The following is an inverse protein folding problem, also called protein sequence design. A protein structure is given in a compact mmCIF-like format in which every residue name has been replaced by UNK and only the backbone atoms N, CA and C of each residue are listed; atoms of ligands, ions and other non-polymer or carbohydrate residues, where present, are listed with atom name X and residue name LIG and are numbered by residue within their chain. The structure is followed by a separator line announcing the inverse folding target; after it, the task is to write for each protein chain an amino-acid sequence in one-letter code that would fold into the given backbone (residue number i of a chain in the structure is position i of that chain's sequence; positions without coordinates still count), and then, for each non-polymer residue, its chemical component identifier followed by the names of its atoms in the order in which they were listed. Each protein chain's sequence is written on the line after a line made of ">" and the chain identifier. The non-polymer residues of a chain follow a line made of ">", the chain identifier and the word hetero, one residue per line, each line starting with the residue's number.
data_IF_858601535327
#
_entry.id   IF_858601535327
#
_cell.length_a   1.000
_cell.length_b   1.000
_cell.length_c   1.000
_cell.angle_alpha   90.00
_cell.angle_beta   90.00
_cell.angle_gamma   90.00
#
_symmetry.space_group_name_H-M   'P 1'
#
loop_
_entity.id
_entity.type
_entity.pdbx_description
1 polymer ?
#
# COMPACT_ATOMS: atom_id res chain seq x y z
N UNK A 1 11.32 51.92 13.61
CA UNK A 1 11.95 51.82 15.32
C UNK A 1 12.29 50.21 15.05
N UNK A 2 13.47 49.94 14.72
CA UNK A 2 14.23 49.33 15.28
C UNK A 2 13.96 48.02 15.65
N UNK A 3 14.80 46.96 15.14
CA UNK A 3 16.14 46.62 14.87
C UNK A 3 16.07 45.81 15.78
N UNK A 4 16.85 44.39 15.59
CA UNK A 4 18.12 43.08 15.49
C UNK A 4 17.43 42.12 15.81
N UNK A 5 18.22 41.24 14.64
CA UNK A 5 19.26 40.64 14.34
C UNK A 5 19.79 39.81 15.54
N UNK A 6 19.49 38.68 15.43
CA UNK A 6 20.98 37.51 15.81
C UNK A 6 20.61 36.48 14.97
N UNK A 7 22.56 36.17 14.33
CA UNK A 7 22.78 35.24 13.83
C UNK A 7 22.79 34.09 14.54
N UNK A 8 22.73 32.58 14.41
CA UNK A 8 23.55 31.72 14.67
C UNK A 8 23.80 30.10 13.73
N UNK A 9 24.72 30.69 13.27
CA UNK A 9 25.75 29.45 12.59
C UNK A 9 25.96 28.89 13.14
N UNK A 10 25.64 27.06 12.78
CA UNK A 10 26.93 26.31 13.06
C UNK A 10 26.48 24.83 12.38
N UNK A 11 27.77 25.29 11.17
CA UNK A 11 28.13 24.32 10.30
C UNK A 11 28.61 22.97 11.44
N UNK A 12 28.52 22.21 10.97
CA UNK A 12 29.23 20.95 11.56
C UNK A 12 29.27 20.47 9.77
N UNK A 13 31.09 20.21 9.76
CA UNK A 13 31.57 20.19 9.02
C UNK A 13 31.84 18.47 9.27
N UNK A 14 31.18 17.54 8.40
CA UNK A 14 30.93 15.97 8.49
C UNK A 14 31.89 15.71 7.32
N UNK A 15 33.13 15.92 7.88
CA UNK A 15 34.69 15.15 6.94
C UNK A 15 34.48 13.98 6.38
N UNK A 16 33.92 13.43 5.83
CA UNK A 16 33.77 12.06 5.46
C UNK A 16 35.44 11.40 4.93
N UNK A 17 36.04 10.30 5.77
CA UNK A 17 37.76 10.41 5.58
C UNK A 17 37.55 9.00 4.49
N UNK A 18 36.59 8.95 3.43
CA UNK A 18 37.04 8.02 2.42
C UNK A 18 37.04 8.84 1.09
N UNK A 19 37.35 10.52 1.23
CA UNK A 19 37.70 11.28 0.11
C UNK A 19 39.27 11.87 0.18
N UNK A 20 39.69 11.81 1.28
CA UNK A 20 41.20 11.78 1.72
C UNK A 20 41.90 10.70 1.21
N UNK A 21 41.63 9.72 0.63
CA UNK A 21 42.31 8.21 0.27
C UNK A 21 42.37 8.56 -1.20
N UNK A 22 41.21 8.52 -1.97
CA UNK A 22 40.96 9.06 -3.17
C UNK A 22 41.95 9.61 -3.34
N UNK A 23 41.79 10.94 -3.01
CA UNK A 23 43.09 12.37 -3.74
C UNK A 23 44.56 11.91 -3.51
N UNK A 24 44.77 11.21 -2.38
CA UNK A 24 46.16 10.36 -2.28
C UNK A 24 46.57 9.36 -3.70
N UNK A 25 45.79 8.77 -4.06
CA UNK A 25 46.24 7.92 -4.68
C UNK A 25 46.17 8.35 -6.39
N UNK A 26 45.51 9.44 -6.66
CA UNK A 26 45.55 9.84 -8.03
C UNK A 26 46.63 10.87 -8.09
N UNK A 27 47.56 11.33 -7.29
CA UNK A 27 48.81 11.98 -6.93
C UNK A 27 49.76 11.63 -7.15
N UNK A 28 49.98 10.09 -7.02
CA UNK A 28 51.35 9.14 -6.80
C UNK A 28 50.96 8.23 -8.33
N UNK A 29 50.10 8.39 -9.09
CA UNK A 29 49.87 8.05 -10.70
C UNK A 29 50.08 8.54 -11.54
N UNK A 30 50.45 9.84 -11.32
CA UNK A 30 51.10 10.95 -12.07
C UNK A 30 52.70 11.12 -12.51
N UNK A 31 53.37 10.29 -11.87
CA UNK A 31 54.77 10.40 -11.43
C UNK A 31 55.55 9.17 -12.18
N UNK A 32 54.69 8.27 -12.79
CA UNK A 32 55.41 6.98 -13.56
C UNK A 32 55.03 7.00 -15.23
N UNK A 33 55.10 7.99 -15.82
CA UNK A 33 54.87 8.05 -17.37
C UNK A 33 55.82 8.90 -18.28
N UNK A 34 56.74 9.04 -17.18
CA UNK A 34 57.80 9.54 -18.59
C UNK A 34 58.78 8.81 -18.64
N UNK A 35 58.71 8.33 -20.02
CA UNK A 35 59.49 7.54 -20.55
C UNK A 35 58.89 6.26 -21.51
N UNK A 36 58.64 6.92 -22.58
CA UNK A 36 58.13 6.02 -23.88
C UNK A 36 57.97 7.05 -24.98
N UNK A 37 58.49 8.11 -25.53
CA UNK A 37 58.26 8.70 -27.20
C UNK A 37 58.70 7.23 -27.91
N UNK A 38 57.09 6.39 -28.00
CA UNK A 38 56.68 5.65 -28.85
C UNK A 38 56.37 6.65 -30.33
N UNK A 39 56.43 6.08 -31.48
CA UNK A 39 56.21 7.08 -32.78
C UNK A 39 54.65 7.31 -33.24
N UNK A 40 54.47 8.63 -33.72
CA UNK A 40 53.17 9.27 -33.22
C UNK A 40 52.30 8.13 -34.15
N UNK A 41 52.61 7.75 -35.20
CA UNK A 41 51.65 6.15 -36.44
C UNK A 41 51.64 5.64 -35.26
N UNK A 42 51.95 5.02 -34.38
CA UNK A 42 51.41 4.04 -32.86
C UNK A 42 50.60 4.52 -32.71
N UNK A 43 50.50 5.65 -31.62
CA UNK A 43 49.74 6.16 -30.52
C UNK A 43 47.85 6.23 -31.65
N UNK A 44 48.38 6.98 -33.32
CA UNK A 44 47.22 7.24 -33.98
C UNK A 44 46.47 5.80 -34.47
N UNK A 45 46.68 5.20 -34.18
CA UNK A 45 46.32 3.50 -34.74
C UNK A 45 45.67 3.08 -33.42
N UNK A 46 46.49 3.32 -32.37
CA UNK A 46 45.37 3.28 -30.80
C UNK A 46 44.63 4.08 -30.61
N UNK A 47 44.54 5.24 -31.22
CA UNK A 47 43.19 5.91 -30.72
C UNK A 47 42.22 5.56 -31.86
N UNK A 48 42.16 5.64 -33.37
CA UNK A 48 41.21 5.02 -34.09
C UNK A 48 40.58 3.69 -33.49
N UNK A 49 41.40 2.86 -33.20
CA UNK A 49 40.85 1.50 -32.47
C UNK A 49 39.87 1.59 -31.03
N UNK A 50 40.11 2.62 -30.29
CA UNK A 50 40.14 3.07 -29.44
C UNK A 50 37.98 3.69 -29.30
N UNK A 51 38.40 4.54 -30.59
CA UNK A 51 37.21 5.60 -31.54
C UNK A 51 36.34 4.56 -31.98
N UNK A 52 36.92 3.59 -32.51
CA UNK A 52 35.77 2.68 -33.50
C UNK A 52 34.96 1.43 -31.97
N UNK A 53 35.75 1.38 -30.95
CA UNK A 53 34.97 0.93 -30.20
C UNK A 53 34.06 1.18 -29.53
N UNK A 54 34.55 3.04 -29.16
CA UNK A 54 33.56 3.48 -28.19
C UNK A 54 32.30 3.91 -28.87
N UNK A 55 32.52 4.14 -30.73
CA UNK A 55 31.46 4.54 -31.57
C UNK A 55 30.30 3.40 -31.77
N UNK A 56 31.28 1.83 -31.42
CA UNK A 56 30.78 0.68 -31.45
C UNK A 56 29.71 0.30 -30.32
N UNK A 57 30.36 0.45 -29.25
CA UNK A 57 29.50 0.68 -27.66
C UNK A 57 28.67 1.55 -27.94
N UNK A 58 29.07 2.61 -28.24
CA UNK A 58 27.70 3.72 -28.07
C UNK A 58 26.35 3.57 -29.07
N UNK A 59 26.43 2.49 -30.26
CA UNK A 59 25.69 2.13 -31.00
C UNK A 59 24.66 0.72 -30.57
N UNK A 60 25.64 -0.19 -29.69
CA UNK A 60 25.27 -1.20 -28.92
C UNK A 60 23.92 -0.61 -27.97
N UNK A 61 25.11 0.46 -27.13
CA UNK A 61 24.09 0.69 -25.99
C UNK A 61 22.62 1.61 -26.28
N UNK A 62 22.76 2.45 -27.55
CA UNK A 62 21.69 3.03 -28.28
C UNK A 62 20.28 2.44 -28.65
N UNK A 63 20.91 0.76 -29.44
CA UNK A 63 19.87 0.06 -29.97
C UNK A 63 19.48 -0.74 -28.29
N UNK A 64 19.78 -0.98 -26.99
CA UNK A 64 19.78 -1.35 -26.33
C UNK A 64 18.53 -0.29 -25.65
N UNK A 65 19.10 0.94 -25.49
CA UNK A 65 18.33 1.98 -25.24
C UNK A 65 16.72 2.37 -25.60
N UNK A 66 16.87 2.21 -27.20
CA UNK A 66 15.45 1.95 -28.01
C UNK A 66 14.64 0.52 -27.57
N UNK A 67 15.17 -0.66 -27.84
CA UNK A 67 14.54 -1.24 -27.11
C UNK A 67 13.67 -1.46 -25.44
N UNK A 68 14.71 -1.10 -24.79
CA UNK A 68 14.39 -0.81 -23.50
C UNK A 68 12.83 0.58 -23.25
N UNK A 69 13.18 1.84 -24.09
CA UNK A 69 12.18 2.29 -24.33
C UNK A 69 11.16 1.37 -24.85
N UNK A 70 10.51 1.06 -25.93
CA UNK A 70 9.73 0.08 -26.55
C UNK A 70 9.24 -0.79 -25.64
N UNK A 71 9.83 -1.13 -23.99
CA UNK A 71 9.33 -2.16 -23.67
C UNK A 71 8.55 -1.55 -22.58
N UNK A 72 9.28 -0.52 -22.18
CA UNK A 72 8.93 0.36 -21.32
C UNK A 72 7.34 0.86 -21.11
N UNK A 73 7.10 1.39 -23.31
CA UNK A 73 6.16 1.68 -23.48
C UNK A 73 4.49 0.99 -23.56
N UNK A 74 5.20 -0.55 -24.20
CA UNK A 74 4.17 -1.47 -23.74
C UNK A 74 3.87 -1.76 -23.00
N UNK A 75 4.90 -2.11 -21.52
CA UNK A 75 4.23 -1.84 -20.23
C UNK A 75 3.44 -0.94 -19.74
N UNK A 76 3.86 -0.01 -20.38
CA UNK A 76 2.86 1.18 -19.69
C UNK A 76 1.25 1.17 -20.16
N UNK A 77 1.32 0.74 -21.64
CA UNK A 77 0.00 0.39 -22.22
C UNK A 77 -1.09 -0.93 -21.55
N UNK A 78 0.04 -1.89 -21.44
CA UNK A 78 -0.32 -2.90 -20.65
C UNK A 78 -1.13 -2.63 -19.41
N UNK A 79 -0.38 -2.04 -18.74
CA UNK A 79 -0.29 -1.37 -17.05
C UNK A 79 -2.22 -0.87 -16.96
N UNK A 80 -1.84 0.47 -18.35
CA UNK A 80 -3.07 1.00 -17.96
C UNK A 80 -4.35 0.54 -18.21
N UNK A 81 -4.53 -0.53 -19.27
CA UNK A 81 -5.46 -1.50 -19.46
C UNK A 81 -5.91 -2.35 -18.27
N UNK A 82 -4.95 -3.00 -17.79
CA UNK A 82 -4.81 -3.78 -16.42
C UNK A 82 -5.23 -3.39 -15.46
N UNK A 83 -5.28 -1.41 -15.17
CA UNK A 83 -5.99 -1.16 -14.32
C UNK A 83 -7.51 -0.48 -14.73
N UNK A 84 -7.43 -0.77 -16.00
CA UNK A 84 -8.91 -0.37 -16.50
C UNK A 84 -10.24 -1.51 -16.18
N UNK A 85 -9.25 -2.22 -16.52
CA UNK A 85 -9.71 -4.03 -16.28
C UNK A 85 -10.19 -4.31 -14.62
N UNK A 86 -9.28 -4.04 -13.65
CA UNK A 86 -9.53 -4.19 -12.64
C UNK A 86 -10.40 -2.93 -11.90
N UNK A 87 -10.67 -1.44 -12.56
CA UNK A 87 -11.34 -0.62 -12.04
C UNK A 87 -12.67 -1.34 -12.38
N UNK A 88 -13.04 -1.92 -13.39
CA UNK A 88 -13.98 -2.41 -14.37
C UNK A 88 -14.91 -3.71 -13.73
N UNK A 89 -14.27 -4.53 -13.46
CA UNK A 89 -14.37 -5.67 -13.07
C UNK A 89 -13.95 -6.37 -11.91
N UNK A 90 -13.36 -5.68 -10.82
CA UNK A 90 -12.89 -5.46 -9.59
C UNK A 90 -13.98 -6.01 -8.47
N UNK A 91 -15.20 -5.60 -8.67
CA UNK A 91 -15.92 -6.06 -7.78
C UNK A 91 -17.05 -7.21 -8.58
N UNK A 92 -16.46 -8.21 -9.54
CA UNK A 92 -17.06 -9.51 -9.80
C UNK A 92 -17.20 -10.48 -8.93
N UNK A 93 -16.25 -10.62 -8.39
CA UNK A 93 -15.93 -12.03 -7.34
C UNK A 93 -16.61 -11.23 -6.54
N UNK A 94 -17.06 -10.15 -5.65
CA UNK A 94 -17.90 -9.80 -4.76
C UNK A 94 -19.79 -10.27 -5.39
N UNK A 95 -19.77 -9.45 -6.55
CA UNK A 95 -21.17 -10.22 -7.14
C UNK A 95 -21.68 -11.32 -7.24
N UNK A 96 -20.76 -12.01 -7.82
CA UNK A 96 -21.00 -13.34 -7.98
C UNK A 96 -21.14 -14.34 -6.36
N UNK A 97 -20.92 -13.72 -5.32
CA UNK A 97 -20.91 -14.80 -4.01
C UNK A 97 -22.18 -13.97 -3.41
N UNK A 98 -22.78 -12.91 -3.60
CA UNK A 98 -24.10 -12.07 -3.44
C UNK A 98 -25.27 -12.58 -3.99
N UNK A 99 -24.98 -12.94 -5.51
CA UNK A 99 -26.14 -13.69 -6.19
C UNK A 99 -26.64 -14.72 -5.47
N UNK A 100 -26.05 -15.83 -5.39
CA UNK A 100 -27.21 -16.64 -4.31
C UNK A 100 -27.37 -16.60 -3.20
N UNK A 101 -27.02 -15.39 -1.82
CA UNK A 101 -27.80 -14.66 -1.18
C UNK A 101 -29.04 -14.08 -1.52
N UNK A 102 -28.93 -13.16 -2.51
CA UNK A 102 -30.17 -12.36 -2.90
C UNK A 102 -31.17 -13.70 -4.13
N UNK A 103 -30.98 -14.68 -4.59
CA UNK A 103 -31.68 -15.68 -4.76
C UNK A 103 -32.39 -16.00 -3.61
N UNK A 104 -31.61 -16.48 -3.00
CA UNK A 104 -32.31 -17.26 -1.30
C UNK A 104 -33.76 -15.94 -0.78
N UNK A 105 -33.08 -14.48 -0.87
CA UNK A 105 -34.01 -13.68 -0.01
C UNK A 105 -35.11 -13.67 -1.13
N UNK A 106 -35.21 -13.90 -2.39
CA UNK A 106 -36.28 -13.66 -3.41
C UNK A 106 -37.16 -15.12 -3.12
N UNK A 107 -36.39 -16.12 -3.07
CA UNK A 107 -37.39 -17.81 -2.99
C UNK A 107 -38.12 -17.13 -1.63
N UNK A 108 -37.30 -16.84 -0.38
CA UNK A 108 -38.24 -16.66 1.14
C UNK A 108 -39.39 -15.39 0.47
N UNK A 109 -39.46 -14.76 -0.31
CA UNK A 109 -40.20 -14.12 -0.19
C UNK A 109 -41.51 -13.90 -1.17
N UNK A 110 -41.17 -15.24 -2.19
CA UNK A 110 -42.35 -15.71 -3.14
C UNK A 110 -42.85 -16.82 -2.36
N UNK A 111 -42.52 -17.35 -0.99
CA UNK A 111 -43.85 -18.18 -0.67
C UNK A 111 -44.81 -17.73 0.57
N UNK A 112 -46.07 -17.52 -0.32
CA UNK A 112 -46.86 -16.73 0.22
C UNK A 112 -47.20 -17.27 1.57
N UNK A 113 -47.41 -19.11 1.50
CA UNK A 113 -48.43 -19.56 2.52
C UNK A 113 -47.24 -19.75 3.70
N UNK A 114 -46.24 -19.72 4.38
CA UNK A 114 -44.85 -19.36 4.79
C UNK A 114 -45.00 -19.26 6.26
N UNK A 115 -45.40 -20.57 7.67
CA UNK A 115 -45.46 -19.94 8.69
C UNK A 115 -44.47 -18.72 9.40
N UNK A 116 -44.94 -18.23 10.45
CA UNK A 116 -43.53 -17.34 10.32
C UNK A 116 -42.69 -17.81 10.90
N UNK A 117 -42.15 -18.95 11.42
CA UNK A 117 -41.06 -20.08 12.04
C UNK A 117 -40.60 -20.18 10.66
N UNK A 118 -40.86 -20.65 10.23
CA UNK A 118 -40.82 -20.89 8.20
C UNK A 118 -39.67 -20.32 7.70
N UNK A 119 -40.23 -18.61 7.95
CA UNK A 119 -40.03 -17.63 7.32
C UNK A 119 -39.06 -17.12 8.56
N UNK A 120 -38.47 -17.26 9.50
CA UNK A 120 -37.81 -16.53 10.24
C UNK A 120 -36.97 -17.64 10.07
N UNK A 121 -36.41 -19.12 9.83
CA UNK A 121 -35.63 -20.00 9.73
C UNK A 121 -34.70 -19.83 8.37
N UNK A 122 -35.88 -19.82 7.26
CA UNK A 122 -35.42 -19.46 6.05
C UNK A 122 -34.40 -17.88 6.13
N UNK A 123 -34.74 -16.49 6.74
CA UNK A 123 -33.95 -15.71 7.32
C UNK A 123 -32.50 -16.01 7.75
N UNK A 124 -32.52 -17.09 8.94
CA UNK A 124 -31.52 -17.44 9.81
C UNK A 124 -30.28 -18.34 8.77
N UNK A 125 -30.94 -18.64 7.81
CA UNK A 125 -30.25 -19.21 7.02
C UNK A 125 -29.43 -18.39 5.68
N UNK A 126 -30.25 -17.70 5.33
CA UNK A 126 -29.72 -16.52 4.34
C UNK A 126 -28.99 -15.60 5.20
N UNK A 127 -28.86 -15.26 6.06
CA UNK A 127 -28.36 -14.30 6.79
C UNK A 127 -26.73 -15.44 7.67
N UNK A 128 -26.83 -16.59 7.46
CA UNK A 128 -25.86 -17.70 7.72
C UNK A 128 -24.88 -17.62 6.20
N UNK A 129 -25.27 -17.50 4.78
CA UNK A 129 -24.90 -17.54 4.01
C UNK A 129 -24.14 -16.56 3.33
N UNK A 130 -24.73 -14.84 4.35
CA UNK A 130 -24.15 -13.52 3.79
C UNK A 130 -23.02 -13.88 4.73
N UNK A 131 -22.41 -14.57 6.07
CA UNK A 131 -21.40 -14.20 6.53
C UNK A 131 -20.52 -15.14 6.07
N UNK A 132 -20.99 -16.16 5.73
CA UNK A 132 -20.47 -17.23 4.90
C UNK A 132 -19.25 -16.46 3.17
N UNK A 133 -20.35 -15.45 2.78
CA UNK A 133 -19.66 -14.89 1.76
C UNK A 133 -18.61 -14.08 2.24
N UNK A 134 -18.77 -13.02 3.48
CA UNK A 134 -18.26 -12.56 4.18
C UNK A 134 -16.89 -13.14 4.28
N UNK A 135 -17.33 -14.16 4.80
CA UNK A 135 -15.65 -14.49 5.50
C UNK A 135 -14.83 -15.16 4.11
N UNK A 136 -15.30 -15.31 2.85
CA UNK A 136 -14.65 -15.49 1.82
C UNK A 136 -13.89 -14.18 1.14
N UNK A 137 -14.59 -13.30 1.21
CA UNK A 137 -13.93 -12.17 0.97
C UNK A 137 -13.15 -11.37 1.85
N UNK A 138 -12.64 -12.03 3.19
CA UNK A 138 -11.94 -11.44 4.30
C UNK A 138 -12.87 -10.28 4.52
N UNK A 139 -13.77 -9.97 4.55
CA UNK A 139 -14.54 -8.93 5.10
C UNK A 139 -15.04 -9.73 6.93
N UNK A 140 -14.60 -8.89 8.19
CA UNK A 140 -14.60 -9.28 9.10
C UNK A 140 -15.85 -8.02 9.57
N UNK A 141 -16.43 -8.83 10.71
CA UNK A 141 -18.06 -8.17 11.39
C UNK A 141 -16.63 -7.82 12.91
N UNK A 142 -16.98 -6.51 13.06
CA UNK A 142 -16.59 -5.95 14.34
C UNK A 142 -17.60 -5.71 15.42
N UNK A 143 -17.94 -6.84 16.34
CA UNK A 143 -18.70 -6.50 17.16
C UNK A 143 -18.52 -6.86 18.88
N UNK A 144 -18.04 -5.26 19.34
CA UNK A 144 -17.13 -5.45 20.90
C UNK A 144 -17.99 -5.47 21.63
N UNK A 145 -19.04 -6.26 21.69
CA UNK A 145 -19.80 -6.16 23.28
C UNK A 145 -19.24 -6.82 24.34
N UNK A 146 -18.95 -6.07 25.32
CA UNK A 146 -18.37 -6.33 26.56
C UNK A 146 -16.32 -6.36 26.46
N UNK A 147 -15.96 -6.13 25.48
CA UNK A 147 -15.14 -5.69 25.23
C UNK A 147 -14.46 -4.27 25.54
N UNK A 148 -12.75 -4.02 25.69
CA UNK A 148 -11.81 -2.81 25.85
C UNK A 148 -12.70 -2.13 24.25
N UNK A 149 -13.22 -0.58 24.92
CA UNK A 149 -13.10 0.40 23.70
C UNK A 149 -12.00 0.57 23.05
N UNK A 150 -11.68 0.67 22.18
CA UNK A 150 -10.72 0.72 20.91
C UNK A 150 -11.10 1.54 19.90
N UNK A 151 -10.02 3.24 19.94
CA UNK A 151 -10.27 4.18 19.44
C UNK A 151 -10.08 3.82 17.92
N UNK A 152 -9.21 2.30 17.35
CA UNK A 152 -9.06 2.51 16.23
C UNK A 152 -10.06 1.85 15.35
N UNK A 153 -11.12 1.02 16.32
CA UNK A 153 -11.78 0.15 15.82
C UNK A 153 -13.31 0.39 15.63
N UNK A 154 -13.77 1.75 16.73
CA UNK A 154 -14.83 1.67 17.54
C UNK A 154 -14.80 3.41 17.46
N UNK A 155 -16.11 3.51 17.60
CA UNK A 155 -16.62 5.01 17.47
C UNK A 155 -17.85 5.28 19.17
N UNK A 156 -17.22 5.74 19.82
CA UNK A 156 -17.84 5.88 21.24
C UNK A 156 -19.07 7.11 20.76
N UNK A 157 -20.37 6.68 20.68
CA UNK A 157 -21.82 7.65 20.35
C UNK A 157 -21.83 8.29 22.02
N UNK A 158 -21.66 7.54 23.17
CA UNK A 158 -22.21 8.09 24.28
C UNK A 158 -21.67 7.13 25.51
N UNK A 159 -21.40 7.93 26.11
CA UNK A 159 -20.74 7.13 27.81
C UNK A 159 -21.84 7.24 29.03
N UNK A 160 -22.23 5.96 29.73
CA UNK A 160 -23.11 5.64 30.50
C UNK A 160 -22.79 5.29 31.98
N UNK A 161 -23.00 5.77 32.56
CA UNK A 161 -22.31 5.34 34.64
C UNK A 161 -22.86 3.85 34.29
N UNK A 162 -21.99 2.81 34.70
CA UNK A 162 -21.94 1.48 34.87
C UNK A 162 -21.34 0.91 36.13
N UNK A 163 -21.59 0.33 37.15
CA UNK A 163 -20.86 -0.17 38.22
C UNK A 163 -20.82 -1.41 37.92
N UNK A 164 -21.80 -2.52 37.22
CA UNK A 164 -21.58 -3.62 36.99
C UNK A 164 -20.10 -4.28 35.93
N UNK A 165 -19.67 -3.08 35.29
CA UNK A 165 -18.48 -3.55 34.15
C UNK A 165 -17.26 -2.46 34.57
N UNK A 166 -16.02 -3.29 33.98
CA UNK A 166 -14.97 -2.10 34.22
C UNK A 166 -15.15 -0.58 33.53
N UNK A 167 -14.92 0.52 33.83
CA UNK A 167 -15.45 2.02 32.77
C UNK A 167 -14.18 1.74 31.37
N UNK A 168 -14.42 2.46 30.63
CA UNK A 168 -13.92 2.04 29.29
C UNK A 168 -14.06 0.66 28.73
N UNK A 169 -15.35 0.28 29.37
CA UNK A 169 -15.73 -1.22 28.37
C UNK A 169 -16.86 -0.97 27.23
N UNK A 170 -17.30 -1.50 26.53
CA UNK A 170 -18.09 -1.75 25.53
C UNK A 170 -19.76 -2.37 26.09
N UNK A 171 -20.71 -1.53 26.53
CA UNK A 171 -21.94 -1.91 26.91
C UNK A 171 -22.69 -2.26 26.20
N UNK A 172 -22.81 -1.70 24.75
CA UNK A 172 -23.94 -1.64 24.09
C UNK A 172 -23.25 -1.54 22.71
N UNK A 173 -23.80 -2.25 21.80
CA UNK A 173 -23.48 -2.48 19.81
C UNK A 173 -24.70 -1.79 19.19
N UNK A 174 -24.83 -0.11 18.72
CA UNK A 174 -25.39 0.20 18.19
C UNK A 174 -25.45 -0.36 16.57
N UNK A 175 -24.48 -0.04 16.43
CA UNK A 175 -24.17 -0.42 14.69
C UNK A 175 -23.14 -1.07 14.90
N UNK A 176 -22.74 -2.38 14.41
CA UNK A 176 -21.50 -3.07 13.83
C UNK A 176 -20.54 -2.46 12.86
N UNK A 177 -19.32 -2.58 13.52
CA UNK A 177 -18.28 -2.64 12.22
C UNK A 177 -17.95 -3.33 11.59
N UNK A 178 -17.37 -3.04 10.02
CA UNK A 178 -16.21 -3.91 9.33
C UNK A 178 -15.34 -3.64 9.07
N UNK A 179 -14.05 -4.35 8.46
CA UNK A 179 -13.05 -4.12 7.81
C UNK A 179 -13.21 -5.37 6.83
N UNK A 180 -11.88 -4.67 5.87
CA UNK A 180 -12.09 -5.43 4.53
C UNK A 180 -10.34 -5.86 4.40
N UNK A 181 -9.75 -6.83 4.19
CA UNK A 181 -8.51 -7.48 4.18
C UNK A 181 -7.51 -6.33 5.43
N UNK A 182 -8.30 -6.17 6.85
CA UNK A 182 -7.50 -5.62 7.67
C UNK A 182 -7.96 -4.16 7.49
N UNK A 183 -8.09 -3.66 7.07
CA UNK A 183 -8.35 -2.23 6.34
C UNK A 183 -9.98 -2.00 6.70
N UNK A 184 -10.07 -1.24 7.90
CA UNK A 184 -11.30 -0.98 8.47
C UNK A 184 -12.08 -0.03 7.38
N UNK A 185 -13.08 -0.37 7.36
CA UNK A 185 -14.15 0.30 6.22
C UNK A 185 -15.03 1.25 7.52
N UNK A 186 -16.21 0.51 8.16
CA UNK A 186 -16.49 1.17 9.08
C UNK A 186 -16.21 1.38 10.37
N UNK A 187 -16.30 2.00 11.81
CA UNK A 187 -16.04 1.81 13.13
C UNK A 187 -17.50 1.10 13.39
N UNK A 188 -17.37 -0.17 14.81
CA UNK A 188 -18.76 0.14 14.95
C UNK A 188 -18.87 1.25 15.89
N UNK A 189 -20.39 1.57 16.19
CA UNK A 189 -20.76 2.92 16.86
C UNK A 189 -21.20 2.09 18.40
N UNK A 190 -20.37 2.43 19.14
CA UNK A 190 -21.08 1.76 20.36
C UNK A 190 -21.29 2.38 21.45
N UNK A 191 -22.03 2.11 22.67
CA UNK A 191 -21.28 2.74 23.76
C UNK A 191 -20.99 2.39 24.91
N UNK A 192 -20.32 3.20 25.50
CA UNK A 192 -18.74 2.84 26.74
C UNK A 192 -19.31 3.50 27.98
N UNK A 193 -18.91 2.41 28.87
CA UNK A 193 -18.70 2.83 30.16
C UNK A 193 -18.28 3.44 30.71
N UNK A 194 -18.83 3.73 32.02
CA UNK A 194 -18.00 5.53 32.39
C UNK A 194 -18.06 4.68 33.92
N UNK A 195 -16.84 5.12 34.92
CA UNK A 195 -17.33 4.95 36.16
C UNK A 195 -18.03 6.03 36.88
N UNK A 196 -18.78 5.47 37.65
CA UNK A 196 -20.21 6.11 38.69
C UNK A 196 -19.06 6.38 39.78
N UNK A 197 -19.41 8.03 39.64
CA UNK A 197 -18.79 8.44 40.53
C UNK A 197 -19.45 8.92 41.87
#
# INVERSE_FOLDING_TARGET
>A
MSAQKQDNNEAVDDVNPNQSKHEQELLEDEHKDEQKLDSPEKNADSLEAQLEQAQAKASENWEQYLRAKAEMDNLRRRNAKDIENAHKYGIEKFVNELLPVLDSMVLGLAAEDASAESMREGMELTMSMLHKMMEKLNIEEIDPLNEKFDPEKHQAMTMQPNADVEPNTVIAVMQKGYSLNDRLIRPAMVMVSKAVE
#
